data_IF_428144236714
#
_entry.id   IF_428144236714
#
_cell.length_a   1.000
_cell.length_b   1.000
_cell.length_c   1.000
_cell.angle_alpha   90.00
_cell.angle_beta   90.00
_cell.angle_gamma   90.00
#
_symmetry.space_group_name_H-M   'P 1'
#
loop_
_entity.id
_entity.type
_entity.pdbx_description
1 polymer ?
#
# COMPACT_ATOMS: atom_id res chain seq x y z
N UNK A 1 3.69 -15.41 -13.52
CA UNK A 1 3.99 -14.27 -13.77
C UNK A 1 5.74 -14.81 -13.75
N UNK A 2 6.73 -14.63 -14.62
CA UNK A 2 8.17 -14.69 -14.15
C UNK A 2 8.48 -13.18 -13.32
N UNK A 3 9.79 -13.59 -12.44
CA UNK A 3 10.46 -12.60 -11.73
C UNK A 3 10.61 -11.61 -12.40
N UNK A 4 11.31 -11.28 -13.66
CA UNK A 4 11.58 -10.36 -14.69
C UNK A 4 10.39 -9.45 -14.61
N UNK A 5 9.04 -10.32 -15.19
CA UNK A 5 8.07 -9.66 -15.76
C UNK A 5 7.35 -8.94 -14.58
N UNK A 6 7.80 -9.09 -13.39
CA UNK A 6 7.23 -8.42 -12.16
C UNK A 6 7.95 -7.10 -11.77
N UNK A 7 9.32 -7.40 -11.74
CA UNK A 7 10.46 -5.95 -11.80
C UNK A 7 10.14 -5.76 -13.13
N UNK A 8 9.49 -5.88 -14.27
CA UNK A 8 9.70 -4.77 -15.36
C UNK A 8 8.20 -3.97 -14.88
N UNK A 9 7.44 -4.86 -14.33
CA UNK A 9 5.84 -3.84 -14.27
C UNK A 9 6.18 -3.09 -12.76
N UNK A 10 6.51 -3.26 -11.87
CA UNK A 10 7.24 -2.12 -10.76
C UNK A 10 7.88 -1.36 -11.39
N UNK A 11 8.74 -1.47 -11.56
CA UNK A 11 10.11 0.18 -12.65
C UNK A 11 9.15 0.35 -13.41
N UNK A 12 8.39 0.28 -14.49
CA UNK A 12 7.87 0.65 -15.29
C UNK A 12 6.57 1.39 -14.72
N UNK A 13 6.00 1.20 -13.89
CA UNK A 13 4.71 1.83 -12.87
C UNK A 13 5.45 3.09 -12.29
N UNK A 14 6.39 2.67 -11.46
CA UNK A 14 7.22 3.93 -10.59
C UNK A 14 8.16 5.16 -11.30
N UNK A 15 8.41 4.65 -12.93
CA UNK A 15 9.36 5.36 -13.88
C UNK A 15 8.61 6.54 -14.32
N UNK A 16 6.96 6.18 -14.78
CA UNK A 16 6.28 6.98 -15.70
C UNK A 16 6.06 8.04 -14.69
N UNK A 17 5.43 7.50 -13.23
CA UNK A 17 4.85 8.15 -12.37
C UNK A 17 5.67 9.38 -11.66
N UNK A 18 7.08 9.10 -11.72
CA UNK A 18 8.27 10.18 -11.51
C UNK A 18 8.11 11.09 -12.71
N UNK A 19 8.40 10.53 -13.48
CA UNK A 19 8.53 11.52 -15.11
C UNK A 19 7.08 12.01 -14.68
N UNK A 20 5.90 11.87 -14.75
CA UNK A 20 4.79 12.64 -14.26
C UNK A 20 5.06 14.12 -13.30
N UNK A 21 5.14 13.54 -11.77
CA UNK A 21 5.59 14.51 -10.95
C UNK A 21 6.42 15.20 -11.06
N UNK A 22 7.62 14.71 -11.81
CA UNK A 22 8.53 15.99 -12.40
C UNK A 22 8.16 16.89 -13.77
N UNK A 23 6.90 16.47 -14.27
CA UNK A 23 6.92 17.20 -14.96
C UNK A 23 5.74 18.13 -14.69
N UNK A 24 4.87 18.34 -13.99
CA UNK A 24 3.96 18.59 -12.87
C UNK A 24 4.44 19.96 -11.91
N UNK A 25 5.82 19.92 -11.73
CA UNK A 25 6.59 20.74 -11.16
C UNK A 25 7.44 21.74 -11.85
N UNK A 26 8.06 21.72 -13.14
CA UNK A 26 8.37 22.31 -13.85
C UNK A 26 6.93 23.22 -14.31
N UNK A 27 5.89 22.45 -14.64
CA UNK A 27 4.82 23.28 -15.15
C UNK A 27 4.21 24.28 -13.59
N UNK A 28 4.34 24.07 -12.37
CA UNK A 28 4.37 24.80 -11.23
C UNK A 28 5.42 25.89 -11.04
N UNK A 29 6.73 25.61 -11.53
CA UNK A 29 7.41 26.84 -11.62
C UNK A 29 7.40 28.14 -12.57
N UNK A 30 6.51 27.31 -13.21
CA UNK A 30 6.33 28.66 -14.70
C UNK A 30 5.11 29.46 -14.09
N UNK A 31 3.76 28.59 -13.26
CA UNK A 31 2.23 29.06 -13.34
C UNK A 31 2.44 30.61 -12.40
N UNK A 32 1.52 31.02 -13.41
CA UNK A 32 1.07 32.64 -12.71
C UNK A 32 0.07 32.32 -11.36
N UNK A 33 -0.84 31.14 -10.91
CA UNK A 33 -1.33 30.94 -10.24
C UNK A 33 -1.34 30.09 -9.27
N UNK A 34 -0.41 30.39 -8.31
CA UNK A 34 0.01 29.43 -7.75
C UNK A 34 -0.44 28.54 -6.68
N UNK A 35 -1.35 29.27 -6.19
CA UNK A 35 -2.45 28.57 -5.43
C UNK A 35 -3.57 27.39 -6.33
N UNK A 36 -3.95 27.36 -7.44
CA UNK A 36 -4.26 26.26 -8.09
C UNK A 36 -3.92 25.34 -8.57
N UNK A 37 -2.60 25.86 -8.88
CA UNK A 37 -1.41 24.71 -9.12
C UNK A 37 -1.48 24.11 -8.22
N UNK A 38 -1.11 24.43 -7.19
CA UNK A 38 -0.77 23.55 -5.45
C UNK A 38 -1.77 22.65 -5.69
N UNK A 39 -3.09 22.96 -5.50
CA UNK A 39 -4.64 22.06 -5.07
C UNK A 39 -4.25 21.43 -6.02
N UNK A 40 -3.93 21.35 -7.53
CA UNK A 40 -3.71 20.51 -8.90
C UNK A 40 -2.21 19.40 -8.59
N UNK A 41 -1.54 19.90 -7.66
CA UNK A 41 0.21 18.93 -7.60
C UNK A 41 -0.52 18.08 -5.96
N UNK A 42 -1.12 18.99 -5.20
CA UNK A 42 -1.84 17.92 -3.88
C UNK A 42 -2.69 16.23 -4.41
N UNK A 43 -3.52 16.80 -5.04
CA UNK A 43 -4.24 15.99 -5.54
C UNK A 43 -3.69 14.56 -6.47
N UNK A 44 -2.33 15.23 -7.51
CA UNK A 44 -1.76 14.51 -8.19
C UNK A 44 -0.47 13.79 -7.38
N UNK A 45 -0.21 14.15 -6.86
CA UNK A 45 0.57 13.38 -5.45
C UNK A 45 -0.03 12.11 -4.79
N UNK A 46 -1.17 12.74 -4.32
CA UNK A 46 -2.12 11.29 -3.69
C UNK A 46 -2.84 10.56 -4.70
N UNK A 47 -3.09 10.85 -5.80
CA UNK A 47 -3.16 9.43 -6.69
C UNK A 47 -2.20 9.00 -6.86
N UNK A 48 -0.64 9.46 -7.37
CA UNK A 48 0.30 8.31 -7.22
C UNK A 48 0.54 7.83 -6.65
N UNK A 49 0.58 8.21 -5.36
CA UNK A 49 0.83 7.55 -3.81
C UNK A 49 0.06 6.19 -3.91
N UNK A 50 -1.43 6.63 -4.13
CA UNK A 50 -2.64 5.78 -3.62
C UNK A 50 -2.82 4.50 -4.83
N UNK A 51 -2.22 5.45 -5.88
CA UNK A 51 -2.13 4.15 -7.15
C UNK A 51 -1.55 3.46 -7.41
N UNK A 52 -0.01 3.95 -7.00
CA UNK A 52 1.11 3.28 -7.06
C UNK A 52 1.07 1.99 -6.11
N UNK A 53 0.92 2.18 -4.50
CA UNK A 53 0.44 1.16 -3.80
C UNK A 53 -0.13 0.37 -3.74
N UNK A 54 -1.90 0.75 -4.46
CA UNK A 54 -2.77 -0.33 -4.67
C UNK A 54 -2.33 -1.54 -6.02
N UNK A 55 -1.48 -0.87 -6.95
CA UNK A 55 -1.48 -1.33 -8.04
C UNK A 55 -0.25 -2.68 -7.53
N UNK A 56 0.89 -2.30 -7.18
CA UNK A 56 2.31 -3.01 -6.42
C UNK A 56 1.48 -3.91 -5.81
N UNK A 57 0.86 -4.01 -4.66
CA UNK A 57 0.35 -4.77 -3.55
C UNK A 57 -0.65 -5.95 -4.74
N UNK A 58 -0.86 -5.32 -5.62
CA UNK A 58 -2.01 -6.48 -6.21
C UNK A 58 -0.92 -6.92 -6.93
N UNK A 59 0.14 -6.74 -7.63
CA UNK A 59 0.97 -7.32 -8.59
C UNK A 59 1.65 -8.05 -7.25
N UNK A 60 1.65 -8.02 -6.38
CA UNK A 60 2.98 -9.02 -5.58
C UNK A 60 1.73 -9.83 -4.58
N UNK A 61 0.89 -9.88 -4.63
CA UNK A 61 -0.34 -11.06 -4.55
C UNK A 61 -0.72 -11.94 -6.00
N UNK A 62 -0.53 -11.55 -7.17
CA UNK A 62 -1.28 -12.18 -8.41
C UNK A 62 0.55 -12.97 -8.46
N UNK A 63 1.22 -12.33 -8.06
CA UNK A 63 2.65 -13.18 -8.22
C UNK A 63 2.84 -14.13 -7.46
N UNK A 64 2.66 -14.31 -6.02
CA UNK A 64 2.75 -15.06 -5.20
C UNK A 64 1.42 -16.57 -5.98
N UNK A 65 0.63 -15.87 -6.02
CA UNK A 65 -0.57 -16.83 -6.52
C UNK A 65 -0.14 -18.03 -7.33
N UNK A 66 0.95 -16.99 -8.48
CA UNK A 66 0.68 -17.86 -9.73
C UNK A 66 2.35 -18.88 -8.83
N UNK A 67 3.24 -18.63 -8.72
CA UNK A 67 4.18 -19.56 -7.83
C UNK A 67 2.98 -20.80 -7.57
N UNK A 68 2.27 -20.77 -6.83
CA UNK A 68 1.07 -22.31 -6.80
C UNK A 68 1.75 -23.01 -5.50
N UNK A 69 2.23 -21.86 -4.53
CA UNK A 69 3.57 -22.99 -3.60
C UNK A 69 1.98 -23.28 -2.47
N UNK A 70 2.25 -24.38 -2.17
CA UNK A 70 1.00 -24.74 -0.60
C UNK A 70 0.94 -23.86 0.74
N UNK A 71 -0.51 -23.59 0.88
CA UNK A 71 -0.74 -22.60 1.48
C UNK A 71 0.25 -22.52 3.05
N UNK A 72 0.60 -24.15 3.55
CA UNK A 72 1.11 -24.64 4.57
C UNK A 72 2.95 -23.72 4.74
N UNK A 73 3.15 -23.66 3.56
CA UNK A 73 4.49 -22.71 3.25
C UNK A 73 4.69 -21.36 3.29
N UNK A 74 3.57 -20.67 2.92
CA UNK A 74 3.53 -19.44 3.20
C UNK A 74 2.89 -19.05 3.87
N UNK A 75 3.42 -17.38 4.84
CA UNK A 75 3.44 -16.73 5.74
C UNK A 75 1.92 -16.80 5.69
N UNK A 76 1.40 -16.55 7.29
CA UNK A 76 -0.20 -16.90 7.56
C UNK A 76 -0.98 -16.02 7.11
N UNK A 77 -0.36 -14.24 6.27
CA UNK A 77 -1.43 -13.68 5.70
C UNK A 77 -2.05 -14.71 4.73
N UNK A 78 -1.59 -15.39 3.57
CA UNK A 78 -1.71 -15.47 2.73
C UNK A 78 -3.15 -16.64 3.21
N UNK A 79 -2.82 -17.18 4.19
CA UNK A 79 -3.81 -18.28 4.94
C UNK A 79 -5.28 -17.59 5.14
N UNK A 80 -4.91 -15.98 5.65
CA UNK A 80 -5.82 -15.60 6.60
C UNK A 80 -6.73 -14.84 4.85
N UNK A 81 -5.77 -14.45 3.76
CA UNK A 81 -7.08 -13.81 2.97
C UNK A 81 -7.80 -15.32 2.31
N UNK A 82 -7.52 -16.73 2.42
CA UNK A 82 -8.28 -18.00 2.10
C UNK A 82 -9.38 -18.00 3.05
N UNK A 83 -9.26 -17.77 4.07
CA UNK A 83 -10.42 -17.63 5.28
C UNK A 83 -10.78 -16.53 5.38
N UNK A 84 -10.73 -15.75 4.65
CA UNK A 84 -11.81 -14.13 4.98
C UNK A 84 -12.82 -14.61 4.69
N UNK A 85 -13.77 -15.07 3.71
CA UNK A 85 -14.94 -15.28 3.25
C UNK A 85 -15.79 -15.72 4.40
N UNK A 86 -15.08 -17.19 4.88
CA UNK A 86 -15.53 -17.61 6.10
C UNK A 86 -15.53 -16.82 7.36
N UNK A 87 -14.41 -16.90 7.78
CA UNK A 87 -14.49 -15.85 8.95
C UNK A 87 -15.32 -14.94 9.01
N UNK A 88 -15.87 -13.97 8.20
CA UNK A 88 -16.67 -13.26 8.18
C UNK A 88 -18.28 -13.78 7.84
N UNK A 89 -18.75 -15.38 7.66
CA UNK A 89 -19.70 -15.63 8.08
C UNK A 89 -19.71 -16.08 9.57
N UNK A 90 -19.09 -16.41 9.74
CA UNK A 90 -18.88 -16.69 11.80
C UNK A 90 -19.02 -15.56 12.41
N UNK A 91 -18.41 -14.46 12.05
CA UNK A 91 -18.95 -12.97 12.62
C UNK A 91 -20.93 -12.64 12.23
N UNK A 92 -21.49 -12.87 11.15
CA UNK A 92 -22.34 -12.34 10.65
C UNK A 92 -23.61 -13.55 11.36
N UNK A 93 -23.09 -14.66 11.79
CA UNK A 93 -23.89 -16.13 12.34
C UNK A 93 -24.45 -15.22 13.60
N UNK A 94 -25.79 -15.16 14.26
CA UNK A 94 -26.23 -14.74 15.64
C UNK A 94 -25.78 -15.63 16.60
N UNK A 95 -25.12 -16.41 16.58
CA UNK A 95 -24.18 -17.79 17.42
C UNK A 95 -25.14 -18.72 18.02
N UNK A 96 -26.17 -18.73 17.52
CA UNK A 96 -27.25 -19.56 17.95
C UNK A 96 -26.79 -21.58 17.67
N UNK A 97 -25.45 -21.79 16.53
CA UNK A 97 -25.48 -22.83 16.37
C UNK A 97 -24.08 -22.70 15.81
N UNK A 98 -22.97 -23.93 16.27
CA UNK A 98 -21.64 -23.62 15.58
C UNK A 98 -21.22 -24.21 14.44
N UNK A 99 -22.20 -24.38 13.32
CA UNK A 99 -21.92 -24.97 12.06
C UNK A 99 -20.77 -24.09 11.43
N UNK A 100 -21.27 -22.95 11.26
CA UNK A 100 -20.14 -21.93 11.06
C UNK A 100 -18.84 -22.20 10.97
N UNK A 101 -18.32 -22.19 12.33
CA UNK A 101 -17.25 -22.14 12.84
C UNK A 101 -16.57 -23.96 12.77
N UNK A 102 -17.06 -24.57 12.74
CA UNK A 102 -16.76 -26.10 12.26
C UNK A 102 -16.90 -25.80 10.62
N UNK A 103 -17.24 -25.24 10.19
CA UNK A 103 -17.00 -25.28 8.58
C UNK A 103 -15.91 -24.73 8.44
N UNK A 104 -15.32 -23.56 9.45
CA UNK A 104 -14.16 -22.87 9.54
C UNK A 104 -13.12 -23.32 9.55
N UNK A 105 -13.30 -24.26 11.13
CA UNK A 105 -12.01 -25.19 11.74
C UNK A 105 -11.84 -26.40 10.51
N UNK A 106 -12.58 -26.74 10.19
CA UNK A 106 -12.35 -28.15 9.44
C UNK A 106 -11.92 -27.50 7.69
N UNK A 107 -12.25 -26.37 7.36
CA UNK A 107 -11.56 -25.71 6.13
C UNK A 107 -10.40 -24.97 6.37
N UNK A 108 -9.64 -24.62 7.12
CA UNK A 108 -8.36 -24.08 8.17
C UNK A 108 -7.78 -25.35 8.15
N UNK A 109 -8.17 -26.49 8.04
CA UNK A 109 -7.00 -27.60 7.84
C UNK A 109 -6.95 -28.32 6.72
N UNK A 110 -7.75 -27.98 5.72
CA UNK A 110 -7.49 -28.71 4.23
C UNK A 110 -7.26 -28.12 3.41
N UNK A 111 -7.16 -26.29 4.13
CA UNK A 111 -6.52 -25.76 2.66
C UNK A 111 -4.77 -25.68 2.85
N UNK A 112 -4.42 -26.25 3.29
CA UNK A 112 -3.12 -26.64 3.90
C UNK A 112 -1.81 -27.05 2.94
N UNK A 113 -2.90 -28.05 2.57
CA UNK A 113 -1.99 -28.82 1.23
C UNK A 113 -2.46 -28.13 -0.01
N UNK A 114 -3.49 -27.44 -0.23
CA UNK A 114 -3.89 -26.29 -1.51
C UNK A 114 -2.71 -25.62 -1.78
N UNK A 115 -2.36 -25.55 -2.92
CA UNK A 115 -1.61 -24.13 -3.97
C UNK A 115 -2.60 -22.99 -3.53
N UNK A 116 -1.85 -22.15 -2.82
CA UNK A 116 -2.46 -20.22 -2.78
C UNK A 116 -3.01 -20.12 -4.39
N UNK A 117 -4.33 -19.71 -4.48
CA UNK A 117 -4.61 -19.03 -5.30
C UNK A 117 -5.82 -17.96 -5.56
N UNK A 118 -5.44 -16.71 -5.93
CA UNK A 118 -6.80 -16.18 -5.82
C UNK A 118 -6.85 -15.47 -7.04
N UNK A 119 -8.26 -14.72 -7.33
CA UNK A 119 -8.40 -13.87 -8.59
C UNK A 119 -7.79 -12.20 -8.10
N UNK A 120 -7.44 -11.68 -8.62
CA UNK A 120 -6.62 -10.43 -9.24
C UNK A 120 -6.94 -9.96 -10.34
N UNK A 121 -7.26 -8.54 -10.37
CA UNK A 121 -7.02 -7.74 -11.80
C UNK A 121 -6.42 -6.71 -11.46
N UNK A 122 -5.15 -7.09 -11.78
CA UNK A 122 -3.99 -5.85 -11.20
C UNK A 122 -4.09 -4.41 -11.71
N UNK A 123 -4.54 -4.23 -13.11
CA UNK A 123 -4.96 -3.32 -14.12
C UNK A 123 -6.74 -2.59 -13.28
N UNK A 124 -7.49 -3.47 -12.82
CA UNK A 124 -8.44 -2.66 -12.93
C UNK A 124 -8.55 -1.85 -11.43
N UNK A 125 -8.91 -0.61 -11.45
CA UNK A 125 -8.58 0.00 -10.42
C UNK A 125 -9.92 0.07 -9.30
N UNK A 126 -11.51 -0.86 -10.01
CA UNK A 126 -12.20 -1.38 -8.99
C UNK A 126 -12.13 -2.73 -8.76
N UNK A 127 -10.97 -3.38 -8.86
CA UNK A 127 -10.69 -4.55 -8.07
C UNK A 127 -10.56 -4.23 -6.89
N UNK A 128 -11.39 -4.58 -5.76
CA UNK A 128 -10.91 -4.28 -4.35
C UNK A 128 -11.15 -5.59 -3.72
N UNK A 129 -11.61 -6.64 -4.35
CA UNK A 129 -12.09 -7.56 -3.18
C UNK A 129 -10.90 -8.04 -2.15
N UNK A 130 -9.42 -8.10 -2.03
CA UNK A 130 -8.43 -7.98 -1.20
C UNK A 130 -7.58 -6.84 -0.83
N UNK A 131 -7.15 -5.76 -2.12
CA UNK A 131 -6.76 -4.32 -1.77
C UNK A 131 -7.60 -3.63 -2.07
N UNK A 132 -8.30 -3.18 -0.37
CA UNK A 132 -8.95 -1.88 -0.59
C UNK A 132 -8.67 -0.49 -0.05
N UNK A 133 -8.27 0.17 -0.49
CA UNK A 133 -7.83 1.68 -0.43
C UNK A 133 -9.01 2.42 0.85
N UNK A 134 -10.33 2.07 0.80
CA UNK A 134 -11.54 2.48 1.03
C UNK A 134 -11.75 4.09 0.48
N UNK A 135 -11.88 4.73 1.33
CA UNK A 135 -12.15 6.05 0.60
C UNK A 135 -11.35 6.95 0.38
N UNK A 136 -9.96 6.51 1.18
CA UNK A 136 -8.44 7.12 1.26
C UNK A 136 -7.42 6.02 2.10
N UNK A 137 -6.53 6.51 1.79
CA UNK A 137 -5.10 5.20 2.01
C UNK A 137 -4.44 6.59 3.12
N UNK A 138 -5.15 5.88 3.95
CA UNK A 138 -4.42 6.54 5.38
C UNK A 138 -3.41 5.63 5.98
N UNK A 139 -2.77 6.21 6.76
CA UNK A 139 -1.66 5.36 8.06
C UNK A 139 -2.29 4.16 8.20
N UNK A 140 -3.92 4.05 8.95
CA UNK A 140 -3.84 3.38 9.21
C UNK A 140 -4.46 2.15 7.96
N UNK A 141 -5.14 2.72 6.46
CA UNK A 141 -5.70 1.59 5.72
C UNK A 141 -4.52 1.06 5.25
N UNK A 142 -3.15 1.89 5.17
CA UNK A 142 -1.68 1.05 4.75
C UNK A 142 -0.84 0.57 5.51
N UNK A 143 -1.36 0.44 6.76
CA UNK A 143 -1.11 -0.87 7.67
C UNK A 143 -1.60 -2.16 7.74
N UNK A 144 -3.41 -1.98 7.37
CA UNK A 144 -4.29 -3.44 7.30
C UNK A 144 -3.47 -3.82 5.58
N UNK A 145 -3.07 -3.22 4.85
CA UNK A 145 -2.77 -3.41 3.36
C UNK A 145 -1.33 -4.07 3.90
N UNK A 146 -0.47 -3.61 4.69
CA UNK A 146 0.50 -4.50 4.78
C UNK A 146 0.67 -5.60 5.48
N UNK A 147 -0.90 -6.04 6.62
CA UNK A 147 -0.73 -6.79 7.14
C UNK A 147 -1.35 -8.23 6.32
N UNK A 148 -2.38 -7.58 5.29
CA UNK A 148 -2.74 -9.04 4.69
C UNK A 148 -1.77 -8.97 3.36
N UNK A 149 -0.55 -7.94 2.43
CA UNK A 149 0.40 -8.49 1.75
C UNK A 149 1.45 -9.16 2.59
N UNK A 150 1.40 -8.98 4.36
CA UNK A 150 2.90 -10.08 5.02
C UNK A 150 3.98 -9.45 4.78
N UNK A 151 3.92 -7.63 4.52
CA UNK A 151 5.36 -6.45 4.98
C UNK A 151 4.94 -6.44 6.13
N UNK A 152 5.83 -6.19 7.07
CA UNK A 152 6.02 -5.57 8.50
C UNK A 152 5.69 -4.14 8.15
N UNK A 153 4.69 -3.28 9.11
CA UNK A 153 4.81 -2.22 9.49
C UNK A 153 5.23 -1.58 10.56
N UNK A 154 6.59 -1.27 10.24
CA UNK A 154 7.24 -0.84 11.14
C UNK A 154 7.15 0.62 12.06
N UNK A 155 7.84 0.92 13.24
CA UNK A 155 7.59 2.17 13.55
C UNK A 155 8.06 3.58 12.85
N UNK A 156 9.08 3.40 12.00
CA UNK A 156 9.52 4.10 11.09
C UNK A 156 8.23 4.21 9.42
N UNK A 157 8.18 3.20 9.32
CA UNK A 157 6.98 3.23 8.33
C UNK A 157 5.85 4.01 8.71
N UNK A 158 5.28 3.89 10.05
CA UNK A 158 4.14 4.75 10.83
C UNK A 158 4.57 5.72 10.95
N UNK A 159 5.81 6.11 11.51
CA UNK A 159 6.09 7.74 11.59
C UNK A 159 5.67 8.22 10.36
N UNK A 160 6.61 8.24 9.15
CA UNK A 160 6.45 8.62 8.14
C UNK A 160 4.63 8.84 7.21
N UNK A 161 3.99 7.80 7.15
CA UNK A 161 2.93 7.33 7.08
C UNK A 161 1.86 8.59 7.78
N UNK A 162 1.73 8.79 9.28
CA UNK A 162 1.17 9.62 9.81
C UNK A 162 1.55 11.19 9.21
N UNK A 163 2.60 11.53 8.85
CA UNK A 163 3.34 12.67 7.96
C UNK A 163 2.07 12.74 6.53
N UNK A 164 2.52 11.32 5.72
CA UNK A 164 1.33 11.68 4.73
C UNK A 164 0.04 12.45 5.35
N UNK A 165 -0.63 11.56 6.53
CA UNK A 165 -2.05 11.26 7.03
C UNK A 165 -2.12 13.01 6.94
N UNK A 166 -1.41 13.51 7.55
CA UNK A 166 -1.39 15.41 8.54
C UNK A 166 -1.02 16.28 7.57
N UNK A 167 -0.56 15.98 6.34
CA UNK A 167 0.01 16.33 5.45
C UNK A 167 -0.85 16.26 4.04
N UNK A 168 -0.60 15.47 3.20
CA UNK A 168 -0.88 15.40 1.83
C UNK A 168 -2.57 14.90 2.11
N UNK A 169 -3.06 13.97 2.78
CA UNK A 169 -4.25 13.41 3.16
C UNK A 169 -5.50 14.51 3.33
N UNK A 170 -4.61 15.37 4.77
CA UNK A 170 -5.47 16.57 4.69
C UNK A 170 -5.98 17.84 3.66
N UNK A 171 -5.03 17.76 3.16
CA UNK A 171 -4.88 18.92 1.55
C UNK A 171 -5.63 18.17 0.68
N UNK A 172 -5.65 16.69 0.46
CA UNK A 172 -6.57 16.08 -0.70
C UNK A 172 -8.12 16.61 0.01
N UNK A 173 -8.13 15.74 1.00
CA UNK A 173 -9.66 15.80 1.42
C UNK A 173 -10.54 17.11 1.96
N UNK A 174 -9.67 18.09 1.84
CA UNK A 174 -10.06 19.84 1.94
C UNK A 174 -10.58 20.22 0.60
N UNK A 175 -9.38 20.28 -0.32
CA UNK A 175 -9.86 20.43 -1.77
C UNK A 175 -10.93 19.54 -1.93
N UNK A 176 -10.87 18.32 -1.87
CA UNK A 176 -12.08 17.37 -2.83
C UNK A 176 -13.65 17.81 -2.00
N UNK A 177 -13.38 18.30 -0.83
CA UNK A 177 -14.97 18.27 0.16
C UNK A 177 -15.12 19.93 -0.43
N UNK A 178 -14.29 20.95 -0.68
CA UNK A 178 -14.32 22.88 -0.06
C UNK A 178 -14.14 23.36 -1.28
N UNK A 179 -13.07 22.63 -2.20
CA UNK A 179 -12.25 22.97 -3.30
C UNK A 179 -10.84 24.15 -2.45
N UNK A 180 -11.04 24.00 -1.32
CA UNK A 180 -9.92 25.18 -0.73
C UNK A 180 -8.50 23.85 -0.22
N UNK A 181 -7.52 24.44 0.23
CA UNK A 181 -6.54 23.61 0.65
C UNK A 181 -6.77 23.49 2.08
N UNK A 182 -6.38 22.92 2.74
CA UNK A 182 -6.63 22.99 4.38
C UNK A 182 -5.88 24.22 5.44
N UNK A 183 -6.72 24.75 6.27
CA UNK A 183 -6.53 26.25 6.56
C UNK A 183 -5.84 25.14 7.88
N UNK A 184 -4.38 26.08 7.98
CA UNK A 184 -3.47 25.74 9.25
C UNK A 184 -3.87 25.90 10.88
N UNK A 185 -3.51 25.27 11.79
CA UNK A 185 -3.94 25.61 13.13
C UNK A 185 -4.40 26.81 13.91
N UNK A 186 -3.87 27.93 13.25
CA UNK A 186 -4.62 29.28 13.20
C UNK A 186 -4.70 29.88 12.34
N UNK A 187 -6.07 30.63 12.90
CA UNK A 187 -6.49 31.32 11.05
C UNK A 187 -5.51 32.34 10.19
N UNK A 188 -4.31 32.53 11.03
CA UNK A 188 -3.13 32.97 10.13
C UNK A 188 -2.03 32.42 9.94
N UNK A 189 -2.24 30.81 9.37
CA UNK A 189 -1.51 30.06 9.20
C UNK A 189 -1.56 29.60 7.48
N UNK A 190 -0.28 30.19 6.69
CA UNK A 190 -0.43 30.36 5.35
C UNK A 190 -1.07 28.49 4.86
N UNK A 191 -1.95 28.18 3.99
CA UNK A 191 -1.96 26.86 3.18
C UNK A 191 -0.61 26.72 2.50
N UNK A 192 -0.13 25.83 2.71
CA UNK A 192 1.12 25.33 1.80
C UNK A 192 1.73 25.82 1.17
N UNK A 193 3.11 26.06 1.57
CA UNK A 193 4.42 27.13 1.30
C UNK A 193 4.92 25.95 -0.07
N UNK A 194 5.39 26.95 -1.08
CA UNK A 194 5.88 26.17 -2.36
C UNK A 194 7.18 25.02 -1.56
N UNK A 195 7.66 25.48 -0.20
CA UNK A 195 9.05 24.83 0.18
C UNK A 195 8.07 23.62 0.70
N UNK A 196 7.03 23.72 1.06
CA UNK A 196 6.04 22.78 2.13
C UNK A 196 5.60 21.52 0.85
N UNK A 197 5.65 22.14 -0.30
CA UNK A 197 4.88 21.44 -1.58
C UNK A 197 6.01 20.30 -2.30
N UNK A 198 7.47 20.95 -2.19
CA UNK A 198 8.64 20.79 -2.72
C UNK A 198 9.10 19.22 -1.62
N UNK A 199 9.01 19.38 -0.65
CA UNK A 199 9.66 18.69 0.55
C UNK A 199 8.52 17.30 0.70
N UNK A 200 7.01 17.71 0.72
CA UNK A 200 5.93 16.64 -0.03
C UNK A 200 6.36 15.36 -0.81
N UNK A 201 6.61 16.25 -2.05
CA UNK A 201 7.01 15.67 -3.55
C UNK A 201 7.85 14.35 -3.28
N UNK A 202 9.35 15.47 -2.50
CA UNK A 202 10.24 14.71 -2.01
C UNK A 202 10.04 13.43 -1.44
N UNK A 203 9.05 13.49 -0.18
CA UNK A 203 8.71 12.54 0.91
C UNK A 203 8.29 11.62 0.06
N UNK A 204 7.44 11.83 -1.01
CA UNK A 204 6.65 10.92 -1.53
C UNK A 204 7.25 9.96 -2.39
N UNK A 205 7.82 10.42 -3.15
CA UNK A 205 8.88 9.98 -3.80
C UNK A 205 9.94 8.72 -2.81
N UNK A 206 10.65 9.09 -2.18
CA UNK A 206 10.90 8.63 -0.96
C UNK A 206 10.37 7.03 -0.90
N UNK A 207 9.07 7.27 -0.62
CA UNK A 207 8.43 6.57 -0.31
C UNK A 207 7.83 5.36 -1.43
N UNK A 208 7.84 6.07 -2.54
CA UNK A 208 7.47 5.30 -3.16
C UNK A 208 8.60 4.09 -4.21
N UNK A 209 9.56 4.52 -3.52
CA UNK A 209 11.13 4.20 -4.02
C UNK A 209 11.12 2.80 -2.90
N UNK A 210 11.26 3.02 -1.47
CA UNK A 210 10.68 2.45 -0.02
C UNK A 210 9.95 1.13 -0.11
N UNK A 211 8.63 1.18 -0.83
CA UNK A 211 7.34 0.31 -1.07
C UNK A 211 8.25 -0.45 -2.10
N UNK A 212 8.16 0.32 -3.44
CA UNK A 212 9.02 -0.64 -4.71
C UNK A 212 10.49 -1.44 -4.34
N UNK A 213 11.17 -1.76 -3.28
CA UNK A 213 12.53 -1.74 -3.15
C UNK A 213 11.67 -3.25 -2.08
N UNK A 214 10.95 -2.91 -1.26
CA UNK A 214 10.30 -4.00 -0.96
C UNK A 214 9.81 -4.94 -1.41
N UNK A 215 9.23 -4.54 -1.64
CA UNK A 215 8.29 -6.08 -2.80
C UNK A 215 9.31 -6.66 -3.91
N UNK A 216 10.16 -6.20 -4.63
CA UNK A 216 11.10 -6.05 -5.77
C UNK A 216 11.53 -7.29 -4.52
N UNK A 217 12.46 -6.94 -3.01
CA UNK A 217 13.55 -8.09 -2.19
C UNK A 217 12.36 -9.25 -1.74
N UNK A 218 11.31 -8.86 -1.46
CA UNK A 218 9.92 -9.86 -1.11
C UNK A 218 10.06 -10.56 -2.25
N UNK A 219 10.41 -10.62 -3.27
CA UNK A 219 9.84 -11.24 -4.56
C UNK A 219 11.00 -11.91 -4.58
N UNK A 220 12.10 -11.07 -4.68
CA UNK A 220 13.30 -12.19 -5.39
C UNK A 220 13.92 -13.35 -4.72
N UNK A 221 13.90 -13.02 -2.80
CA UNK A 221 14.51 -13.27 -1.66
C UNK A 221 13.61 -14.48 -1.13
N UNK A 222 12.03 -15.05 -1.69
CA UNK A 222 10.97 -15.13 -1.44
C UNK A 222 10.41 -15.21 0.45
N UNK A 223 10.56 -14.08 0.48
CA UNK A 223 10.41 -13.70 2.10
C UNK A 223 8.46 -14.16 1.72
N UNK A 224 7.84 -14.26 1.37
CA UNK A 224 6.62 -14.94 1.26
C UNK A 224 6.56 -15.98 1.78
N UNK A 225 7.30 -16.87 2.11
CA UNK A 225 8.14 -18.32 2.31
C UNK A 225 8.57 -18.55 3.94
N UNK A 226 7.33 -19.26 4.55
CA UNK A 226 7.49 -19.58 6.16
C UNK A 226 9.24 -19.76 6.45
N UNK A 227 9.77 -20.62 5.64
CA UNK A 227 11.35 -20.89 6.06
C UNK A 227 12.24 -20.16 5.52
N UNK A 228 11.74 -18.80 4.92
CA UNK A 228 12.55 -17.27 4.87
C UNK A 228 11.90 -16.41 6.19
N UNK A 229 12.07 -17.38 7.88
CA UNK A 229 11.42 -16.12 8.32
C UNK A 229 12.41 -15.25 9.48
N UNK A 230 13.60 -15.70 9.30
CA UNK A 230 14.79 -15.53 10.00
C UNK A 230 15.49 -14.68 9.19
N UNK A 231 15.59 -15.01 7.77
CA UNK A 231 16.21 -13.78 6.91
C UNK A 231 15.14 -12.49 6.24
N UNK A 232 14.15 -13.01 6.68
CA UNK A 232 13.51 -11.93 6.02
C UNK A 232 13.26 -10.85 7.94
N UNK A 233 13.10 -11.46 9.01
CA UNK A 233 13.10 -10.55 10.20
C UNK A 233 14.77 -9.61 10.62
N UNK A 234 15.01 -10.37 9.43
CA UNK A 234 16.81 -9.57 9.72
C UNK A 234 16.62 -8.24 8.68
N UNK A 235 16.21 -8.66 7.38
CA UNK A 235 16.04 -7.55 6.31
C UNK A 235 15.35 -6.64 7.05
N UNK A 236 13.79 -7.03 7.49
CA UNK A 236 12.88 -5.88 7.56
C UNK A 236 14.00 -4.77 9.37
N UNK A 237 14.21 -5.12 9.72
CA UNK A 237 15.74 -4.31 10.70
C UNK A 237 16.49 -3.66 10.06
N UNK A 238 16.93 -4.21 9.08
CA UNK A 238 17.68 -3.31 8.52
C UNK A 238 16.85 -2.12 7.38
N UNK A 239 16.07 -2.48 7.24
CA UNK A 239 14.69 -1.32 6.43
C UNK A 239 14.04 -0.77 7.03
N UNK A 240 14.15 -0.72 8.16
CA UNK A 240 13.37 0.09 9.78
C UNK A 240 14.60 1.12 9.67
N UNK A 241 15.79 0.87 10.10
CA UNK A 241 16.80 1.46 10.44
C UNK A 241 17.17 2.67 9.36
N UNK A 242 17.38 1.93 8.27
CA UNK A 242 17.68 3.32 6.25
C UNK A 242 16.47 3.42 6.83
N UNK A 243 15.22 3.60 6.90
CA UNK A 243 14.00 4.24 6.95
C UNK A 243 13.94 5.90 8.16
N UNK A 244 15.03 5.06 9.01
CA UNK A 244 14.71 5.37 10.68
C UNK A 244 15.53 7.15 10.06
N UNK A 245 17.20 6.86 9.67
CA UNK A 245 18.35 7.63 8.91
C UNK A 245 17.64 8.98 8.29
N UNK A 246 16.89 8.99 7.81
CA UNK A 246 15.99 9.77 6.76
C UNK A 246 15.10 10.45 6.65
#
# INVERSE_FOLDING_TARGET
MKIEQFEDYIHDDLAWRKMEISQLFRIFNDAESKEVVTKSIVLLLYAHWEGFLKKCFKCYLKYVSERKVKIKKLTVNFKAIELKSLAQQCIDDDGLNLAKELQFLNKQEKIAEKPFKISIDVDNDFDEDIINTKHNLSSKVLKNICDIVGIVYNNAMQARATYIDSVLLKHRNSIGHAGKLAKGNTDTEESLSYEQVVKLKEFILLMLDYYAQILLDYTEKEYYLIEKEDERLEYEKEKENELSGV
#
